data_IF_148327364768
#
_entry.id   IF_148327364768
#
_cell.length_a   1.000
_cell.length_b   1.000
_cell.length_c   1.000
_cell.angle_alpha   90.00
_cell.angle_beta   90.00
_cell.angle_gamma   90.00
#
_symmetry.space_group_name_H-M   'P 1'
#
loop_
_entity.id
_entity.type
_entity.pdbx_description
1 polymer ?
#
# COMPACT_ATOMS: atom_id res chain seq x y z
N UNK A 1 2.31 -10.29 0.12
CA UNK A 1 2.47 -10.49 -1.45
C UNK A 1 3.00 -11.94 -1.95
N UNK A 2 2.16 -12.06 -2.89
CA UNK A 2 2.27 -13.92 -3.44
C UNK A 2 3.64 -13.49 -4.80
N UNK A 3 4.28 -15.02 -5.23
CA UNK A 3 4.85 -14.65 -5.94
C UNK A 3 4.39 -14.41 -7.46
N UNK A 4 3.60 -14.73 -7.60
CA UNK A 4 2.85 -14.80 -9.07
C UNK A 4 2.54 -13.43 -8.86
N UNK A 5 2.60 -12.31 -8.30
CA UNK A 5 2.15 -10.74 -8.64
C UNK A 5 3.26 -10.18 -8.59
N UNK A 6 5.00 -11.15 -8.30
CA UNK A 6 5.97 -10.82 -8.48
C UNK A 6 6.35 -10.72 -10.08
N UNK A 7 5.93 -11.68 -10.80
CA UNK A 7 5.87 -12.34 -11.96
C UNK A 7 5.12 -11.06 -12.92
N UNK A 8 3.71 -10.67 -12.33
CA UNK A 8 2.81 -10.13 -12.99
C UNK A 8 3.64 -8.82 -13.03
N UNK A 9 3.74 -8.36 -12.40
CA UNK A 9 4.70 -6.96 -11.95
C UNK A 9 5.95 -6.98 -12.69
N UNK A 10 6.72 -7.22 -12.44
CA UNK A 10 7.93 -7.84 -13.67
C UNK A 10 7.32 -7.64 -15.32
N UNK A 11 6.09 -8.51 -15.76
CA UNK A 11 5.69 -8.74 -17.06
C UNK A 11 5.25 -7.52 -17.66
N UNK A 12 4.99 -6.38 -16.56
CA UNK A 12 5.01 -4.89 -16.85
C UNK A 12 5.67 -4.16 -17.45
N UNK A 13 7.46 -4.16 -16.70
CA UNK A 13 8.18 -3.80 -17.16
C UNK A 13 8.84 -3.54 -18.77
N UNK A 14 9.55 -3.18 -19.47
CA UNK A 14 10.51 -3.17 -20.79
C UNK A 14 11.39 -4.25 -19.88
N UNK A 15 12.01 -4.38 -21.05
CA UNK A 15 13.01 -5.51 -20.88
C UNK A 15 14.53 -4.73 -20.36
N UNK A 16 15.00 -3.65 -20.18
CA UNK A 16 15.68 -2.85 -19.43
C UNK A 16 14.83 -2.17 -18.17
N UNK A 17 15.32 -1.98 -16.86
CA UNK A 17 14.64 -1.11 -16.18
C UNK A 17 15.27 -1.22 -15.02
N UNK A 18 14.92 0.01 -13.93
CA UNK A 18 15.34 0.63 -13.14
C UNK A 18 14.92 -0.38 -12.03
N UNK A 19 16.11 -1.16 -11.26
CA UNK A 19 15.60 -1.77 -10.25
C UNK A 19 14.82 -1.15 -9.24
N UNK A 20 14.99 -0.02 -9.01
CA UNK A 20 14.41 0.58 -7.73
C UNK A 20 12.82 1.42 -8.20
N UNK A 21 12.09 1.21 -9.58
CA UNK A 21 10.92 1.36 -10.30
C UNK A 21 10.22 -0.23 -9.61
N UNK A 22 11.00 -1.43 -9.71
CA UNK A 22 10.46 -2.47 -9.77
C UNK A 22 9.91 -2.72 -8.10
N UNK A 23 11.04 -2.47 -6.97
CA UNK A 23 10.91 -2.06 -5.81
C UNK A 23 9.85 -1.42 -5.52
N UNK A 24 9.44 0.21 -5.77
CA UNK A 24 8.47 0.86 -5.70
C UNK A 24 7.28 0.21 -5.81
N UNK A 25 7.34 -0.21 -6.82
CA UNK A 25 6.14 -1.16 -7.45
C UNK A 25 5.74 -2.14 -6.23
N UNK A 26 6.30 -3.39 -5.91
CA UNK A 26 5.89 -3.71 -5.01
C UNK A 26 5.81 -3.50 -4.31
N UNK A 27 6.51 -2.24 -3.14
CA UNK A 27 5.92 -1.83 -2.10
C UNK A 27 4.65 -1.64 -2.33
N UNK A 28 4.25 -0.61 -3.34
CA UNK A 28 2.87 0.00 -3.51
C UNK A 28 1.81 -1.29 -3.55
N UNK A 29 2.02 -2.30 -4.35
CA UNK A 29 1.06 -3.84 -4.64
C UNK A 29 0.61 -4.30 -3.12
N UNK A 30 1.99 -4.41 -2.50
CA UNK A 30 1.62 -4.89 -1.37
C UNK A 30 0.79 -3.62 0.10
N UNK A 31 1.55 -2.66 -0.23
CA UNK A 31 0.47 -1.32 0.42
C UNK A 31 -0.68 -1.40 0.39
N UNK A 32 -1.53 -2.13 -0.82
CA UNK A 32 -2.82 -1.99 -1.66
C UNK A 32 -3.44 -2.94 -1.14
N UNK A 33 -2.55 -4.48 -0.95
CA UNK A 33 -3.10 -5.67 -0.44
C UNK A 33 -3.46 -5.71 0.73
N UNK A 34 -3.10 -4.84 1.72
CA UNK A 34 -2.79 -4.81 3.23
C UNK A 34 -4.08 -3.84 3.50
N UNK A 35 -3.91 -2.34 2.76
CA UNK A 35 -4.98 -2.31 2.79
C UNK A 35 -6.68 -2.98 2.72
N UNK A 36 -6.48 -3.39 1.70
CA UNK A 36 -8.05 -4.54 1.30
C UNK A 36 -8.23 -5.91 2.19
N UNK A 37 -7.08 -6.30 2.90
CA UNK A 37 -7.52 -7.05 4.42
C UNK A 37 -7.83 -5.98 5.42
N UNK A 38 -7.77 -4.77 5.90
CA UNK A 38 -7.79 -4.36 6.91
C UNK A 38 -9.09 -3.94 6.86
N UNK A 39 -9.47 -3.50 5.46
CA UNK A 39 -11.15 -3.54 5.13
C UNK A 39 -12.11 -4.94 4.97
N UNK A 40 -11.38 -5.92 5.07
CA UNK A 40 -12.31 -6.97 5.07
C UNK A 40 -12.25 -7.50 6.58
N UNK A 41 -10.89 -7.11 7.64
CA UNK A 41 -11.19 -7.48 8.73
C UNK A 41 -11.96 -6.16 9.58
N UNK A 42 -12.14 -5.20 8.98
CA UNK A 42 -13.08 -4.05 10.13
C UNK A 42 -11.67 -3.35 10.61
N UNK A 43 -10.50 -3.17 10.51
CA UNK A 43 -9.24 -2.62 10.52
C UNK A 43 -9.51 -0.99 9.84
N UNK A 44 -10.47 -0.57 10.00
CA UNK A 44 -10.55 0.84 9.17
C UNK A 44 -10.92 1.69 10.22
N UNK A 45 -10.26 2.67 10.20
CA UNK A 45 -10.71 3.93 10.99
C UNK A 45 -11.76 4.75 10.32
N UNK A 46 -13.09 5.20 11.07
CA UNK A 46 -13.65 6.57 10.21
C UNK A 46 -13.30 7.77 9.94
N UNK A 47 -14.28 8.53 9.33
CA UNK A 47 -13.17 9.71 9.24
C UNK A 47 -13.02 10.55 10.51
N UNK A 48 -14.44 10.59 10.84
CA UNK A 48 -14.37 11.74 12.18
C UNK A 48 -13.41 11.08 13.28
N UNK A 49 -13.30 10.17 14.02
CA UNK A 49 -12.33 10.08 14.71
C UNK A 49 -10.66 9.90 14.74
N UNK A 50 -10.34 9.90 13.02
CA UNK A 50 -9.55 10.11 12.52
C UNK A 50 -8.86 11.70 12.48
N UNK A 51 -10.15 12.44 12.21
CA UNK A 51 -9.70 13.80 12.38
C UNK A 51 -9.73 14.44 13.37
N UNK A 52 -10.49 14.00 14.61
CA UNK A 52 -10.09 14.28 16.05
C UNK A 52 -8.64 13.74 16.56
N UNK A 53 -8.27 12.60 16.15
CA UNK A 53 -7.03 12.13 16.41
C UNK A 53 -5.79 13.03 15.56
N UNK A 54 -5.81 13.25 14.60
CA UNK A 54 -5.26 14.76 13.67
C UNK A 54 -4.97 15.68 14.57
N UNK A 55 -6.34 16.93 15.28
CA UNK A 55 -6.32 17.90 15.38
C UNK A 55 -5.40 18.25 16.86
N UNK A 56 -5.73 16.94 17.77
CA UNK A 56 -5.55 16.80 18.80
C UNK A 56 -4.08 16.43 19.06
N UNK A 57 -3.50 15.92 17.93
CA UNK A 57 -1.70 15.18 18.09
C UNK A 57 -0.91 16.35 17.67
N UNK A 58 -1.73 17.70 16.81
CA UNK A 58 -0.87 18.42 16.39
C UNK A 58 -0.97 20.18 17.05
N UNK A 59 -1.80 20.13 18.05
CA UNK A 59 -2.40 21.40 18.88
C UNK A 59 -1.52 20.71 20.31
N UNK A 60 -0.75 19.79 19.98
CA UNK A 60 0.65 19.75 21.52
C UNK A 60 1.67 19.79 20.52
#
# INVERSE_FOLDING_TARGET
MKKDTVIEALGSFENEFDAEKLIQKLLFIEEVEKGLKDVKEGRVHNYDDVKEKFLTKWNQ
#
